data_IF_130267942816
#
_entry.id   IF_130267942816
#
_cell.length_a   1.000
_cell.length_b   1.000
_cell.length_c   1.000
_cell.angle_alpha   90.00
_cell.angle_beta   90.00
_cell.angle_gamma   90.00
#
_symmetry.space_group_name_H-M   'P 1'
#
loop_
_entity.id
_entity.type
_entity.pdbx_description
1 polymer ?
#
# COMPACT_ATOMS: atom_id res chain seq x y z
N UNK A 1 1.89 2.92 15.94
CA UNK A 1 1.99 2.07 14.74
C UNK A 1 0.86 1.12 14.95
N UNK A 2 0.40 0.52 14.04
CA UNK A 2 -1.23 -0.27 14.30
C UNK A 2 -0.93 -1.97 13.48
N UNK A 3 -1.29 -2.83 13.77
CA UNK A 3 -0.88 -4.29 13.56
C UNK A 3 -1.00 -4.55 11.78
N UNK A 4 -0.29 -5.24 11.30
CA UNK A 4 -0.37 -4.46 9.57
C UNK A 4 -1.44 -5.79 9.14
N UNK A 5 -1.62 -5.63 7.65
CA UNK A 5 -2.40 -6.57 6.69
C UNK A 5 -1.55 -7.63 6.16
N UNK A 6 -1.82 -9.04 6.33
CA UNK A 6 -1.28 -9.63 5.20
C UNK A 6 -2.25 -10.78 4.65
N UNK A 7 -1.93 -11.14 3.31
CA UNK A 7 -2.69 -11.93 2.39
C UNK A 7 -1.89 -12.39 1.54
N UNK A 8 -2.30 -13.59 0.91
CA UNK A 8 -1.64 -14.46 -0.05
C UNK A 8 -2.73 -14.18 -0.96
N UNK A 9 -2.31 -14.09 -2.10
CA UNK A 9 -3.39 -13.85 -3.60
C UNK A 9 -2.54 -15.03 -4.69
N UNK A 10 -3.43 -16.14 -4.94
CA UNK A 10 -3.25 -16.92 -5.98
C UNK A 10 -3.96 -16.29 -7.62
N UNK A 11 -3.73 -16.02 -8.09
CA UNK A 11 -3.95 -15.47 -9.29
C UNK A 11 -3.39 -16.33 -10.75
N UNK A 12 -4.21 -16.51 -11.81
CA UNK A 12 -3.50 -17.16 -13.04
C UNK A 12 -1.85 -16.88 -13.62
N UNK A 13 -1.55 -15.89 -12.92
CA UNK A 13 0.01 -15.58 -13.00
C UNK A 13 1.03 -15.67 -12.08
N UNK A 14 0.84 -16.53 -11.08
CA UNK A 14 1.27 -17.05 -10.61
C UNK A 14 0.48 -16.20 -8.84
N UNK A 15 1.51 -16.51 -7.59
CA UNK A 15 1.56 -16.15 -6.23
C UNK A 15 1.59 -14.92 -6.12
N UNK A 16 0.85 -13.92 -4.98
CA UNK A 16 1.42 -12.71 -4.83
C UNK A 16 1.09 -12.55 -3.11
N UNK A 17 1.68 -11.88 -2.43
CA UNK A 17 1.97 -11.36 -1.33
C UNK A 17 1.71 -10.40 -0.67
N UNK A 18 0.50 -9.65 -0.20
CA UNK A 18 0.34 -7.98 -0.43
C UNK A 18 0.33 -8.18 1.46
N UNK A 19 1.04 -7.01 1.34
CA UNK A 19 1.25 -6.59 3.01
C UNK A 19 1.17 -5.17 3.31
N UNK A 20 0.32 -4.96 3.95
CA UNK A 20 0.37 -3.09 4.40
C UNK A 20 0.29 -3.16 5.57
N UNK A 21 1.24 -1.64 5.77
CA UNK A 21 1.68 -1.39 7.46
C UNK A 21 1.36 0.18 8.13
N UNK A 22 0.89 0.67 8.75
CA UNK A 22 1.38 1.75 9.38
C UNK A 22 2.82 2.13 9.92
N UNK A 23 3.69 2.81 9.32
CA UNK A 23 4.93 3.22 9.71
C UNK A 23 4.73 4.28 10.60
N UNK A 24 3.51 4.66 11.46
CA UNK A 24 3.35 5.28 12.74
C UNK A 24 3.42 6.85 12.53
N UNK A 25 2.81 7.26 14.06
CA UNK A 25 3.25 8.68 14.31
C UNK A 25 4.17 10.07 13.50
N UNK A 26 5.35 8.93 13.74
CA UNK A 26 6.72 9.88 13.40
C UNK A 26 7.13 9.67 11.69
N UNK A 27 6.43 8.85 10.58
CA UNK A 27 6.40 8.94 9.49
C UNK A 27 4.98 8.51 9.18
N UNK A 28 4.18 8.90 9.17
CA UNK A 28 2.53 8.86 9.10
C UNK A 28 2.17 8.63 7.52
N UNK A 29 2.68 7.32 7.04
CA UNK A 29 2.45 6.58 5.67
C UNK A 29 2.20 5.00 6.29
N UNK A 30 0.96 4.80 5.67
CA UNK A 30 0.60 3.66 4.98
C UNK A 30 1.09 3.15 3.78
N UNK A 31 2.01 2.23 4.00
CA UNK A 31 2.81 1.37 3.30
C UNK A 31 2.12 0.37 2.65
N UNK A 32 1.90 -0.21 1.43
CA UNK A 32 1.96 -1.45 0.94
C UNK A 32 2.94 -2.20 -0.18
N UNK A 33 2.77 -3.40 0.28
CA UNK A 33 4.15 -4.07 -0.29
C UNK A 33 3.47 -5.18 -1.06
N UNK A 34 3.50 -5.60 -2.14
CA UNK A 34 3.19 -6.77 -3.03
C UNK A 34 4.71 -7.41 -3.22
N UNK A 35 4.56 -8.38 -3.01
CA UNK A 35 5.80 -9.58 -2.90
C UNK A 35 5.29 -10.88 -4.75
N UNK A 36 6.28 -10.76 -5.28
CA UNK A 36 6.09 -12.11 -6.25
C UNK A 36 6.96 -13.25 -6.08
N UNK A 37 7.27 -14.22 -5.53
CA UNK A 37 8.49 -15.24 -5.53
C UNK A 37 9.23 -14.80 -4.50
N UNK A 38 9.52 -13.83 -3.55
CA UNK A 38 10.13 -13.09 -2.58
C UNK A 38 10.69 -11.84 -2.93
N UNK A 39 10.55 -11.27 -4.45
CA UNK A 39 10.81 -9.81 -4.68
C UNK A 39 9.42 -8.79 -4.21
N UNK A 40 9.91 -7.78 -4.05
CA UNK A 40 8.88 -6.74 -4.06
C UNK A 40 8.54 -6.58 -6.06
N UNK A 41 7.67 -6.06 -6.15
CA UNK A 41 6.79 -5.90 -7.87
C UNK A 41 5.92 -5.13 -6.99
N UNK A 42 5.46 -4.28 -6.37
CA UNK A 42 4.61 -2.95 -5.91
C UNK A 42 4.82 -2.76 -4.74
N UNK A 43 5.34 -0.99 -4.64
CA UNK A 43 5.11 -0.66 -3.12
C UNK A 43 4.53 0.29 -3.55
N UNK A 44 3.45 0.67 -2.97
CA UNK A 44 2.05 2.10 -2.57
C UNK A 44 2.39 2.69 -1.18
N UNK A 45 2.03 3.49 -1.59
CA UNK A 45 2.32 4.91 -0.09
C UNK A 45 1.02 5.68 0.42
N UNK A 46 0.82 5.93 0.63
CA UNK A 46 -0.32 7.04 1.25
C UNK A 46 0.14 7.89 2.68
N UNK A 47 0.48 8.79 2.14
CA UNK A 47 1.20 10.04 3.36
C UNK A 47 -0.26 10.69 4.12
N UNK A 48 -0.40 9.88 5.16
CA UNK A 48 -1.99 10.84 5.57
C UNK A 48 -1.52 11.78 6.59
N UNK A 49 -0.22 11.79 6.95
CA UNK A 49 0.00 13.17 7.65
C UNK A 49 -0.16 14.90 7.01
N UNK A 50 0.24 14.07 5.67
CA UNK A 50 0.20 15.65 5.43
C UNK A 50 -1.23 16.02 4.34
N UNK A 51 -2.05 14.45 3.84
CA UNK A 51 -3.42 14.49 3.68
C UNK A 51 -4.34 15.10 4.94
N UNK A 52 -3.85 14.54 5.80
CA UNK A 52 -5.49 14.97 6.96
C UNK A 52 -4.64 15.59 7.95
N UNK A 53 -3.50 16.70 7.83
CA UNK A 53 -3.06 17.29 8.78
C UNK A 53 -2.80 16.20 10.33
N UNK A 54 -2.42 15.32 10.16
CA UNK A 54 -1.85 14.26 11.27
C UNK A 54 -2.85 14.02 12.45
N UNK A 55 -4.35 14.57 12.10
CA UNK A 55 -5.08 13.88 13.30
C UNK A 55 -5.95 12.72 13.27
N UNK A 56 -5.34 11.64 12.45
CA UNK A 56 -6.10 10.54 12.68
C UNK A 56 -6.08 9.99 13.81
N UNK A 57 -7.44 9.39 14.59
CA UNK A 57 -7.45 8.12 15.08
C UNK A 57 -7.03 6.79 14.42
N UNK A 58 -6.58 5.94 15.95
CA UNK A 58 -6.28 4.84 15.17
C UNK A 58 -7.33 4.24 14.42
N UNK A 59 -8.63 4.20 14.94
CA UNK A 59 -9.94 3.05 14.15
C UNK A 59 -10.05 3.79 12.55
N UNK A 60 -9.82 5.43 12.61
CA UNK A 60 -9.69 5.84 10.88
C UNK A 60 -8.21 5.52 10.04
N UNK A 61 -7.11 5.39 11.12
CA UNK A 61 -5.86 4.96 10.19
C UNK A 61 -6.33 3.25 9.48
N UNK A 62 -6.84 2.40 10.84
CA UNK A 62 -7.13 1.27 9.91
C UNK A 62 -7.95 0.81 8.83
N UNK A 63 -8.95 2.15 8.91
CA UNK A 63 -9.79 2.05 7.63
C UNK A 63 -9.08 2.58 6.51
N UNK A 64 -7.86 3.05 6.28
CA UNK A 64 -7.31 3.75 5.03
C UNK A 64 -6.37 2.32 5.34
N UNK A 65 -6.12 1.79 6.21
CA UNK A 65 -5.16 0.33 6.38
C UNK A 65 -6.14 -0.76 5.11
N UNK A 66 -6.85 -1.10 5.89
CA UNK A 66 -7.76 -1.80 4.73
C UNK A 66 -8.50 -1.26 3.81
N UNK A 67 -8.96 -0.07 3.35
CA UNK A 67 -8.94 0.14 2.26
C UNK A 67 -8.23 0.39 0.69
N UNK A 68 -7.03 0.80 1.39
CA UNK A 68 -5.81 0.52 0.58
C UNK A 68 -5.35 -1.05 0.18
N UNK A 69 -5.29 -1.17 1.15
CA UNK A 69 -4.93 -3.08 0.73
C UNK A 69 -5.69 -3.85 0.25
N UNK A 70 -7.33 -3.85 0.73
CA UNK A 70 -8.39 -4.31 -0.63
C UNK A 70 -8.08 -3.95 -1.72
N UNK A 71 -8.00 -2.78 -2.34
CA UNK A 71 -7.72 -1.85 -3.93
C UNK A 71 -6.34 -2.58 -4.14
N UNK A 72 -5.21 -3.20 -3.20
CA UNK A 72 -4.30 -3.36 -4.39
C UNK A 72 -4.57 -5.02 -4.37
N UNK A 73 -5.12 -5.77 -3.35
CA UNK A 73 -5.62 -6.94 -3.60
C UNK A 73 -6.51 -7.44 -4.83
N UNK A 74 -7.83 -6.07 -5.28
CA UNK A 74 -7.86 -6.04 -6.12
C UNK A 74 -7.08 -6.14 -7.80
N UNK A 75 -6.34 -4.62 -8.08
CA UNK A 75 -5.32 -5.06 -8.59
C UNK A 75 -4.62 -6.28 -9.29
N UNK A 76 -4.18 -6.73 -8.12
CA UNK A 76 -3.59 -8.20 -8.13
C UNK A 76 -4.23 -9.31 -8.89
N UNK A 77 -5.53 -9.29 -8.57
CA UNK A 77 -6.24 -10.04 -9.16
C UNK A 77 -6.95 -9.62 -10.57
N UNK A 78 -7.00 -8.74 -10.77
CA UNK A 78 -7.08 -8.47 -11.87
C UNK A 78 -6.09 -8.51 -12.89
N UNK A 79 -4.67 -8.83 -12.42
CA UNK A 79 -3.94 -9.41 -13.51
C UNK A 79 -3.00 -7.69 -13.64
N UNK A 80 -3.23 -6.97 -13.33
CA UNK A 80 -2.55 -4.83 -13.61
C UNK A 80 -1.04 -5.47 -13.89
N UNK A 81 -0.72 -4.65 -15.39
CA UNK A 81 0.70 -5.30 -15.67
C UNK A 81 1.70 -4.19 -15.20
N UNK A 82 1.29 -3.29 -13.98
CA UNK A 82 2.21 -2.91 -13.08
C UNK A 82 2.88 -3.86 -12.28
N UNK A 83 2.14 -5.30 -11.86
CA UNK A 83 3.15 -6.44 -11.29
C UNK A 83 4.40 -6.91 -12.10
N UNK A 84 4.16 -6.92 -13.53
CA UNK A 84 4.67 -7.48 -14.34
C UNK A 84 6.29 -7.12 -14.54
N UNK A 85 6.68 -6.36 -14.57
CA UNK A 85 7.38 -4.85 -14.94
C UNK A 85 9.07 -5.41 -14.56
N UNK A 86 9.46 -6.11 -13.68
CA UNK A 86 10.37 -6.67 -13.03
C UNK A 86 11.20 -8.05 -13.45
N UNK A 87 10.37 -8.63 -13.91
CA UNK A 87 11.23 -10.22 -14.40
C UNK A 87 12.21 -10.17 -14.99
N UNK A 88 13.22 -9.43 -15.50
CA UNK A 88 13.92 -9.32 -16.06
C UNK A 88 15.37 -9.09 -14.97
N UNK A 89 15.77 -9.14 -14.22
CA UNK A 89 16.88 -9.05 -12.83
C UNK A 89 16.80 -10.55 -12.22
N UNK A 90 16.99 -11.42 -13.28
CA UNK A 90 17.92 -12.49 -12.27
C UNK A 90 19.33 -13.46 -12.96
N UNK A 91 20.30 -12.82 -12.24
CA UNK A 91 21.64 -13.73 -12.01
C UNK A 91 22.25 -12.63 -11.39
N UNK A 92 22.67 -12.68 -10.02
CA UNK A 92 23.99 -13.33 -9.41
C UNK A 92 23.36 -12.86 -8.22
N UNK A 93 24.11 -13.72 -7.08
CA UNK A 93 24.38 -14.16 -5.98
C UNK A 93 24.21 -13.11 -4.98
N UNK A 94 24.15 -12.94 -3.59
CA UNK A 94 24.71 -12.46 -2.36
C UNK A 94 23.41 -12.49 -1.41
N UNK A 95 23.55 -13.05 0.06
CA UNK A 95 22.55 -12.43 0.94
C UNK A 95 22.10 -11.04 1.43
N UNK A 96 21.28 -11.25 2.05
CA UNK A 96 20.67 -9.64 1.95
C UNK A 96 21.55 -8.91 3.12
N UNK A 97 22.06 -7.48 3.40
CA UNK A 97 21.93 -7.10 4.36
C UNK A 97 21.22 -5.17 4.06
N UNK A 98 20.76 -4.64 5.10
CA UNK A 98 20.41 -3.57 4.59
C UNK A 98 20.95 -2.24 4.30
N UNK A 99 20.70 -1.42 3.55
CA UNK A 99 21.30 0.05 3.51
C UNK A 99 20.08 0.83 3.40
N UNK A 100 20.16 2.45 3.42
CA UNK A 100 19.58 3.17 3.71
C UNK A 100 18.79 3.92 2.46
N UNK A 101 17.33 4.29 2.09
CA UNK A 101 17.10 4.90 1.42
C UNK A 101 17.71 6.22 0.99
N UNK A 102 17.74 6.36 -0.60
CA UNK A 102 18.36 7.69 -0.99
C UNK A 102 17.98 7.60 -2.60
N UNK A 103 16.91 8.01 -3.13
CA UNK A 103 16.54 8.21 -4.06
C UNK A 103 15.04 8.80 -4.23
N UNK A 104 14.47 9.83 -5.30
CA UNK A 104 13.09 10.85 -4.88
C UNK A 104 12.19 9.30 -5.73
N UNK A 105 11.28 9.37 -5.00
CA UNK A 105 10.33 8.36 -5.39
C UNK A 105 9.30 9.20 -6.86
N UNK A 106 9.32 8.79 -8.23
CA UNK A 106 8.43 8.89 -8.67
C UNK A 106 7.23 9.20 -8.29
N UNK A 107 6.56 10.33 -8.22
CA UNK A 107 5.18 10.62 -7.91
C UNK A 107 4.22 9.22 -8.28
N UNK A 108 3.27 9.11 -7.75
CA UNK A 108 1.96 8.19 -8.12
C UNK A 108 1.08 8.86 -8.88
N UNK A 109 0.70 8.30 -9.82
CA UNK A 109 -0.56 8.98 -10.71
C UNK A 109 -1.71 9.49 -9.91
N UNK A 110 -2.25 10.43 -9.82
CA UNK A 110 -3.18 11.43 -8.55
C UNK A 110 -4.35 10.56 -8.74
N UNK A 111 -4.99 9.97 -9.54
CA UNK A 111 -6.88 9.93 -10.14
C UNK A 111 -6.75 8.66 -9.08
N UNK A 112 -5.87 7.60 -8.56
CA UNK A 112 -5.97 6.33 -7.65
C UNK A 112 -6.33 6.62 -6.62
N UNK A 113 -5.94 7.73 -5.36
CA UNK A 113 -5.55 8.72 -4.60
C UNK A 113 -6.63 8.95 -3.78
N UNK A 114 -7.02 9.98 -4.69
CA UNK A 114 -8.59 10.41 -4.94
C UNK A 114 -9.42 10.00 -4.39
N UNK A 115 -10.04 8.90 -5.20
CA UNK A 115 -10.87 7.48 -5.07
C UNK A 115 -10.80 7.35 -4.02
N UNK A 116 -9.97 6.93 -3.53
CA UNK A 116 -9.66 6.25 -2.13
C UNK A 116 -10.48 7.64 -0.75
N UNK A 117 -9.59 8.48 -1.03
CA UNK A 117 -10.19 9.54 -0.36
C UNK A 117 -11.71 10.24 -0.16
N UNK A 118 -12.08 10.41 -1.61
CA UNK A 118 -13.66 10.07 -1.97
C UNK A 118 -14.67 9.00 -1.53
N UNK A 119 -14.13 8.00 -2.05
CA UNK A 119 -14.98 7.01 -0.77
C UNK A 119 -15.08 6.85 0.43
N UNK A 120 -13.49 7.32 1.21
CA UNK A 120 -13.22 7.14 2.64
C UNK A 120 -14.50 8.16 3.00
N UNK A 121 -14.63 9.30 2.25
CA UNK A 121 -15.31 10.48 3.01
C UNK A 121 -16.77 10.17 2.74
N UNK A 122 -17.31 9.36 1.55
CA UNK A 122 -18.24 9.03 1.13
C UNK A 122 -18.90 8.37 2.30
N UNK A 123 -18.36 7.09 2.86
CA UNK A 123 -18.25 6.04 3.68
C UNK A 123 -18.78 7.16 5.67
N UNK A 124 -18.01 8.20 5.05
CA UNK A 124 -18.01 8.31 6.37
C UNK A 124 -18.92 9.73 7.04
N UNK A 125 -19.40 10.28 5.96
CA UNK A 125 -20.39 11.55 5.73
C UNK A 125 -21.45 11.66 6.27
N UNK A 126 -21.90 10.39 7.66
CA UNK A 126 -23.36 9.85 8.27
C UNK A 126 -22.52 9.69 9.66
N UNK A 127 -21.60 10.39 10.19
CA UNK A 127 -21.66 10.57 11.51
C UNK A 127 -21.91 12.61 12.16
N UNK A 128 -23.07 12.97 12.18
CA UNK A 128 -23.35 14.12 13.19
C UNK A 128 -23.96 13.76 13.62
N UNK A 129 -24.43 13.27 14.87
CA UNK A 129 -25.71 12.88 15.69
C UNK A 129 -25.75 14.38 16.34
N UNK A 130 -27.11 15.36 15.79
CA UNK A 130 -26.94 17.10 16.65
C UNK A 130 -27.54 16.98 17.99
#
# INVERSE_FOLDING_TARGET
MLPGLNTDVGVDKGAYHVQTEDLGEKNPIILTLVYKGGAVVLRERLEYGEIFGGKLSAPQIKTLMEAQHRRVMRRVAAGDAAFESDAHLREASVPPSPRPLSGPPASPAPDLVDDLIEEYLRAHRQATPR
#
